data_IF_397325569893
#
_entry.id   IF_397325569893
#
_cell.length_a   1.000
_cell.length_b   1.000
_cell.length_c   1.000
_cell.angle_alpha   90.00
_cell.angle_beta   90.00
_cell.angle_gamma   90.00
#
_symmetry.space_group_name_H-M   'P 1'
#
loop_
_entity.id
_entity.type
_entity.pdbx_description
1 polymer ?
#
# COMPACT_ATOMS: atom_id res chain seq x y z
N UNK A 1 -20.70 4.65 -4.23
CA UNK A 1 -20.63 4.15 -2.58
C UNK A 1 -19.82 3.45 -1.88
N UNK A 2 -19.67 3.69 -0.83
CA UNK A 2 -18.85 3.82 0.14
C UNK A 2 -18.85 2.18 1.04
N UNK A 3 -17.77 1.88 1.47
CA UNK A 3 -17.84 0.52 2.32
C UNK A 3 -17.08 0.75 3.69
N UNK A 4 -17.52 -0.19 4.27
CA UNK A 4 -17.29 -0.87 5.88
C UNK A 4 -15.67 -0.68 6.04
N UNK A 5 -14.72 -0.08 6.97
CA UNK A 5 -13.37 -0.81 6.97
C UNK A 5 -13.54 -1.83 7.83
N UNK A 6 -14.29 -2.23 8.21
CA UNK A 6 -14.65 -3.85 8.78
C UNK A 6 -14.79 -4.92 7.66
N UNK A 7 -14.92 -4.38 6.39
CA UNK A 7 -14.37 -5.39 5.48
C UNK A 7 -13.19 -5.70 4.97
N UNK A 8 -12.08 -4.43 5.08
CA UNK A 8 -11.00 -4.36 4.79
C UNK A 8 -9.99 -4.97 6.08
N UNK A 9 -10.63 -5.24 7.35
CA UNK A 9 -10.33 -6.01 8.42
C UNK A 9 -10.30 -7.71 8.09
N UNK A 10 -11.85 -7.95 7.25
CA UNK A 10 -11.28 -9.60 7.62
C UNK A 10 -10.55 -10.37 6.68
N UNK A 11 -9.72 -9.62 5.63
CA UNK A 11 -8.02 -10.45 5.14
C UNK A 11 -6.99 -10.21 6.10
N UNK A 12 -6.97 -9.03 6.83
CA UNK A 12 -5.88 -8.79 8.03
C UNK A 12 -5.82 -9.39 9.44
N UNK A 13 -6.79 -10.17 9.62
CA UNK A 13 -7.51 -11.42 10.27
C UNK A 13 -6.60 -12.00 10.94
N UNK A 14 -5.60 -12.18 11.81
CA UNK A 14 -4.45 -13.00 12.85
C UNK A 14 -3.25 -13.33 11.65
N UNK A 15 -3.30 -11.97 10.63
CA UNK A 15 -1.92 -12.06 9.76
C UNK A 15 -1.43 -10.61 10.32
N UNK A 16 -0.02 -10.56 10.68
CA UNK A 16 1.20 -9.82 10.50
C UNK A 16 0.71 -8.16 9.02
N UNK A 17 0.63 -7.19 9.52
CA UNK A 17 0.28 -5.96 8.35
C UNK A 17 0.93 -4.95 8.67
N UNK A 18 1.42 -3.97 8.33
CA UNK A 18 1.77 -3.14 8.34
C UNK A 18 0.88 -1.39 7.85
N UNK A 19 0.77 -0.48 7.99
CA UNK A 19 0.05 0.48 7.50
C UNK A 19 0.69 2.18 7.64
N UNK A 20 0.45 2.94 6.79
CA UNK A 20 1.17 4.29 6.63
C UNK A 20 -0.21 5.04 5.94
N UNK A 21 0.01 6.56 6.27
CA UNK A 21 -0.60 7.53 5.62
C UNK A 21 -0.19 8.33 4.66
N UNK A 22 -0.61 7.82 3.39
CA UNK A 22 -0.14 8.94 2.27
C UNK A 22 -0.85 10.11 1.68
N UNK A 23 -1.72 10.26 2.00
CA UNK A 23 -2.23 11.73 1.99
C UNK A 23 -3.65 11.65 3.40
N UNK A 24 -4.41 12.88 3.04
CA UNK A 24 -5.43 12.62 3.54
C UNK A 24 -6.52 12.74 3.41
N UNK A 25 -7.01 11.17 4.36
CA UNK A 25 -7.75 9.97 4.43
C UNK A 25 -7.67 9.20 3.62
N UNK A 26 -6.46 8.75 3.86
CA UNK A 26 -5.84 8.16 2.68
C UNK A 26 -4.87 6.99 3.40
N UNK A 27 -4.62 5.90 3.18
CA UNK A 27 -3.67 4.60 4.17
C UNK A 27 -3.28 4.26 2.97
N UNK A 28 -2.06 3.45 3.38
CA UNK A 28 -1.53 2.13 2.30
C UNK A 28 -1.55 0.63 3.34
N UNK A 29 -1.57 0.32 3.56
CA UNK A 29 -1.70 -1.33 3.83
C UNK A 29 -0.68 -2.66 3.62
N UNK A 30 0.27 -2.87 3.94
CA UNK A 30 1.50 -3.71 3.44
C UNK A 30 1.37 -5.15 4.37
N UNK A 31 0.82 -6.38 3.68
CA UNK A 31 -0.21 -7.59 3.86
C UNK A 31 0.26 -8.45 3.24
N UNK A 32 1.13 -9.88 3.33
CA UNK A 32 1.30 -10.85 2.74
C UNK A 32 1.90 -10.69 0.96
N UNK A 33 2.63 -9.63 1.20
CA UNK A 33 3.66 -9.63 -0.17
C UNK A 33 2.37 -8.37 -1.05
N UNK A 34 1.53 -8.18 -0.50
CA UNK A 34 0.42 -7.25 -1.60
C UNK A 34 0.39 -5.82 -0.35
N UNK A 35 0.81 -4.40 -1.58
CA UNK A 35 -0.46 -3.59 -0.78
C UNK A 35 -1.54 -3.45 -1.31
N UNK A 36 -2.44 -2.66 -0.21
CA UNK A 36 -3.52 -2.06 -0.57
C UNK A 36 -3.94 -0.80 -0.06
N UNK A 37 -4.22 0.23 -1.18
CA UNK A 37 -4.37 1.59 -1.23
C UNK A 37 -5.96 2.09 -0.99
N UNK A 38 -5.99 2.49 -0.01
CA UNK A 38 -7.09 3.04 0.65
C UNK A 38 -7.33 4.02 0.73
N UNK A 39 -8.75 4.55 0.10
CA UNK A 39 -9.04 6.11 -0.21
C UNK A 39 -10.01 6.47 0.60
N UNK A 40 -10.16 7.94 0.36
CA UNK A 40 -11.38 8.54 1.41
C UNK A 40 -12.15 7.82 2.49
N UNK A 41 -11.32 7.76 3.62
CA UNK A 41 -11.94 7.19 4.62
C UNK A 41 -12.34 8.47 5.77
N UNK A 42 -13.39 8.21 6.10
CA UNK A 42 -14.39 9.01 7.02
C UNK A 42 -15.16 7.97 8.15
N UNK A 43 -15.07 8.94 9.27
CA UNK A 43 -16.19 8.51 10.39
C UNK A 43 -17.39 9.11 9.92
N UNK A 44 -18.42 7.54 9.85
CA UNK A 44 -19.84 8.02 9.42
C UNK A 44 -20.74 7.43 10.86
N UNK A 45 -21.37 8.48 11.99
CA UNK A 45 -21.48 8.10 12.94
C UNK A 45 -21.19 7.29 13.56
N UNK A 46 -20.04 7.15 14.56
CA UNK A 46 -19.03 6.35 14.59
C UNK A 46 -18.78 4.89 13.57
N UNK A 47 -18.66 4.85 12.51
CA UNK A 47 -18.91 3.61 11.66
C UNK A 47 -17.22 4.80 10.58
N UNK A 48 -16.33 3.91 10.94
CA UNK A 48 -15.41 3.76 9.94
C UNK A 48 -15.47 3.07 8.36
N UNK A 49 -15.44 4.47 7.41
CA UNK A 49 -16.00 4.19 5.90
C UNK A 49 -14.75 4.26 5.07
N UNK A 50 -14.70 3.53 3.79
CA UNK A 50 -13.66 4.47 2.66
C UNK A 50 -14.62 4.12 1.43
N UNK A 51 -14.15 5.30 0.76
CA UNK A 51 -14.65 5.55 -0.51
C UNK A 51 -14.54 4.17 -1.72
N UNK A 52 -13.05 3.67 -1.60
CA UNK A 52 -12.18 3.21 -2.78
C UNK A 52 -11.29 2.48 -1.73
N UNK A 53 -10.73 1.28 -2.43
CA UNK A 53 -9.69 0.20 -2.36
C UNK A 53 -9.16 -0.11 -3.35
N UNK A 54 -7.57 -0.19 -3.70
CA UNK A 54 -7.07 -0.34 -4.90
C UNK A 54 -5.74 -2.02 -3.91
N UNK A 55 -5.88 -2.99 -4.82
CA UNK A 55 -4.61 -4.00 -4.44
C UNK A 55 -4.04 -3.61 -5.67
N UNK A 56 -2.87 -3.90 -5.12
CA UNK A 56 -1.57 -3.67 -5.88
C UNK A 56 -0.55 -4.56 -5.48
N UNK A 57 -0.17 -5.89 -6.77
CA UNK A 57 0.99 -6.52 -6.51
C UNK A 57 2.43 -6.36 -6.87
N UNK A 58 3.06 -6.76 -6.42
CA UNK A 58 4.78 -6.40 -6.89
C UNK A 58 4.83 -7.06 -7.74
N UNK A 59 5.64 -7.24 -8.63
CA UNK A 59 6.20 -8.09 -10.12
C UNK A 59 7.56 -7.42 -10.20
N UNK A 60 9.08 -7.96 -9.95
CA UNK A 60 8.78 -9.22 -9.31
C UNK A 60 8.22 -9.32 -7.87
N UNK A 61 8.05 -9.93 -7.14
CA UNK A 61 7.50 -10.53 -5.67
C UNK A 61 8.70 -9.84 -5.15
N UNK A 62 8.60 -9.56 -3.56
CA UNK A 62 9.31 -9.23 -3.09
C UNK A 62 9.66 -11.36 -2.40
N UNK A 63 11.32 -10.96 -2.26
CA UNK A 63 12.07 -12.38 -1.84
C UNK A 63 10.88 -12.98 -0.58
N UNK A 64 10.87 -14.13 -0.28
CA UNK A 64 10.29 -14.55 0.60
C UNK A 64 10.69 -14.91 1.87
N UNK A 65 12.22 -15.07 1.49
CA UNK A 65 13.50 -15.10 2.78
C UNK A 65 13.42 -13.48 3.77
N UNK A 66 12.28 -12.62 3.29
CA UNK A 66 12.56 -10.88 3.69
C UNK A 66 11.50 -10.47 4.50
N UNK A 67 11.54 -10.68 5.57
CA UNK A 67 10.65 -10.05 6.16
C UNK A 67 10.57 -8.44 6.70
N UNK A 68 9.79 -7.80 5.87
CA UNK A 68 9.48 -6.31 5.89
C UNK A 68 8.53 -5.99 7.59
N UNK A 69 9.74 -5.50 8.35
CA UNK A 69 9.21 -4.66 9.41
C UNK A 69 8.90 -3.10 9.53
N UNK A 70 9.32 -2.67 8.48
CA UNK A 70 8.74 -1.16 8.32
C UNK A 70 8.03 -0.48 7.28
N UNK A 71 7.53 0.24 7.28
CA UNK A 71 6.87 0.76 5.73
C UNK A 71 6.52 2.20 6.29
N UNK A 72 7.10 3.31 4.89
CA UNK A 72 6.38 4.83 5.06
C UNK A 72 6.28 5.21 3.46
N UNK A 73 5.54 5.52 3.54
CA UNK A 73 4.92 6.22 2.06
C UNK A 73 5.06 7.78 1.58
N UNK A 74 5.46 8.11 0.28
CA UNK A 74 5.23 9.68 0.60
C UNK A 74 3.82 9.94 0.65
N UNK A 75 3.75 11.74 1.16
CA UNK A 75 2.53 12.27 0.87
C UNK A 75 1.85 12.40 -0.27
N UNK A 76 1.64 11.84 -1.59
CA UNK A 76 0.97 11.84 -2.63
C UNK A 76 0.77 10.21 -2.67
N UNK A 77 1.36 9.13 -2.17
CA UNK A 77 0.90 8.11 -1.99
C UNK A 77 2.12 7.64 -3.64
N UNK A 78 2.61 8.03 -4.24
CA UNK A 78 3.85 7.75 -5.45
C UNK A 78 4.59 6.75 -5.18
N UNK A 79 5.56 7.04 -3.77
CA UNK A 79 6.54 6.53 -3.55
C UNK A 79 6.34 5.50 -1.92
N UNK A 80 6.07 4.16 -2.18
CA UNK A 80 6.25 3.22 -0.96
C UNK A 80 7.56 3.15 -0.42
N UNK A 81 7.63 3.32 0.71
CA UNK A 81 9.26 2.23 1.05
C UNK A 81 9.46 1.28 2.13
N UNK A 82 9.80 0.14 1.62
CA UNK A 82 9.40 -1.34 3.22
C UNK A 82 10.57 -1.25 3.26
N UNK A 83 11.05 -1.65 4.66
CA UNK A 83 12.15 -1.77 4.83
C UNK A 83 12.29 -2.99 5.57
N UNK A 84 12.98 -4.08 5.43
CA UNK A 84 13.89 -5.05 6.39
C UNK A 84 15.10 -4.82 6.94
N UNK A 85 15.39 -5.53 7.73
CA UNK A 85 16.58 -6.16 8.80
C UNK A 85 18.18 -5.66 8.00
N UNK A 86 18.21 -5.48 6.79
CA UNK A 86 19.40 -5.55 5.71
C UNK A 86 19.19 -5.27 4.62
N UNK A 87 17.58 -4.68 4.70
CA UNK A 87 17.01 -4.40 3.04
C UNK A 87 16.52 -3.27 2.45
N UNK A 88 16.64 -2.09 1.61
CA UNK A 88 15.50 -1.48 1.33
C UNK A 88 15.07 -1.96 0.27
N UNK A 89 13.48 -1.83 0.14
CA UNK A 89 12.68 -1.84 -1.04
C UNK A 89 11.58 -0.61 -1.54
N UNK A 90 12.22 -0.09 -2.42
CA UNK A 90 11.58 1.53 -3.15
C UNK A 90 10.27 1.17 -4.32
N UNK A 91 9.00 1.34 -3.46
CA UNK A 91 8.30 0.78 -4.86
C UNK A 91 7.77 2.07 -5.44
N UNK A 92 7.53 1.67 -6.95
CA UNK A 92 6.96 3.43 -7.52
C UNK A 92 5.51 3.19 -8.19
N UNK A 93 4.50 4.06 -7.59
CA UNK A 93 3.28 3.43 -7.62
C UNK A 93 2.98 4.30 -9.05
N UNK A 94 2.58 4.51 -9.98
CA UNK A 94 2.39 4.93 -11.08
C UNK A 94 0.78 6.01 -10.78
N UNK A 95 1.30 7.27 -11.07
CA UNK A 95 -0.10 8.43 -11.34
C UNK A 95 -1.03 7.38 -11.83
N UNK A 96 -1.11 6.75 -12.56
CA UNK A 96 -2.44 6.29 -12.93
C UNK A 96 -3.42 5.62 -12.54
N UNK A 97 -2.76 5.06 -11.24
CA UNK A 97 -3.59 4.14 -10.21
C UNK A 97 -4.59 5.56 -9.38
N UNK A 98 -4.12 6.96 -9.77
CA UNK A 98 -4.78 8.12 -9.22
C UNK A 98 -5.56 8.49 -9.80
N UNK A 99 -5.31 8.49 -11.45
CA UNK A 99 -6.05 9.86 -12.58
C UNK A 99 -7.51 8.50 -12.89
N UNK A 100 -7.88 7.40 -12.44
CA UNK A 100 -9.16 7.05 -12.20
C UNK A 100 -10.34 7.48 -11.96
N UNK A 101 -10.34 8.66 -11.76
CA UNK A 101 -11.31 9.67 -10.92
C UNK A 101 -12.59 10.29 -12.03
N UNK A 102 -12.61 9.53 -13.18
CA UNK A 102 -13.50 10.40 -14.37
C UNK A 102 -14.19 9.11 -14.99
N UNK A 103 -13.91 8.23 -14.92
CA UNK A 103 -14.64 7.04 -16.49
C UNK A 103 -14.15 5.85 -15.16
N UNK A 104 -15.86 4.69 -15.43
CA UNK A 104 -15.60 3.34 -14.50
C UNK A 104 -14.84 2.36 -15.51
N UNK A 105 -13.96 2.60 -15.61
CA UNK A 105 -12.56 1.82 -16.26
C UNK A 105 -11.38 1.82 -15.00
N UNK A 106 -11.23 1.16 -14.25
CA UNK A 106 -9.80 0.40 -13.64
C UNK A 106 -9.42 -0.73 -14.50
N UNK A 107 -8.47 -0.58 -15.58
CA UNK A 107 -8.28 -1.44 -16.42
C UNK A 107 -8.07 -3.03 -15.51
N UNK A 108 -7.59 -2.95 -14.85
CA UNK A 108 -7.04 -4.32 -13.71
C UNK A 108 -6.81 -3.97 -12.17
N UNK A 109 -7.64 -5.20 -11.78
CA UNK A 109 -7.82 -5.11 -10.18
C UNK A 109 -6.25 -5.28 -10.14
N UNK A 110 -5.14 -5.57 -10.64
CA UNK A 110 -4.21 -5.84 -10.10
C UNK A 110 -2.97 -5.47 -10.91
N UNK A 111 -2.67 -4.04 -10.61
CA UNK A 111 -1.36 -3.28 -10.72
C UNK A 111 0.01 -3.81 -10.49
N UNK A 112 1.04 -4.28 -11.64
CA UNK A 112 2.27 -4.14 -11.39
C UNK A 112 2.95 -3.00 -11.29
N UNK A 113 4.10 -2.97 -10.18
CA UNK A 113 5.06 -2.24 -9.71
C UNK A 113 6.25 -2.73 -9.74
N UNK A 114 6.98 -2.15 -10.15
CA UNK A 114 8.50 -2.57 -10.00
C UNK A 114 9.07 -1.81 -9.18
N UNK A 115 9.96 -2.67 -8.27
CA UNK A 115 11.24 -1.85 -7.36
C UNK A 115 12.07 -1.82 -7.56
N UNK A 116 12.86 -0.92 -7.04
CA UNK A 116 14.42 -0.95 -6.89
C UNK A 116 14.95 -1.33 -5.89
N UNK A 117 15.70 -2.38 -5.89
CA UNK A 117 16.62 -3.22 -4.89
C UNK A 117 17.74 -2.37 -4.32
N UNK A 118 17.35 -1.41 -3.79
CA UNK A 118 19.05 -0.90 -2.66
C UNK A 118 19.97 -1.87 -2.45
N UNK A 119 20.90 -2.18 -3.18
CA UNK A 119 21.85 -2.75 -1.57
C UNK A 119 22.87 -2.23 -1.11
N UNK A 120 22.72 -2.49 0.59
CA UNK A 120 23.05 -1.38 1.24
C UNK A 120 23.69 0.04 1.55
N UNK A 121 22.53 0.48 2.23
CA UNK A 121 23.18 1.68 3.09
C UNK A 121 23.97 1.69 4.03
N UNK A 122 25.45 1.16 3.58
CA UNK A 122 26.87 1.68 4.50
C UNK A 122 26.08 2.22 5.62
N UNK A 123 25.92 2.11 6.93
CA UNK A 123 26.13 3.19 8.15
C UNK A 123 27.52 4.08 7.67
N UNK A 124 27.60 5.30 6.98
CA UNK A 124 29.10 5.96 7.51
C UNK A 124 28.68 6.48 8.66
N UNK A 125 29.31 6.57 9.83
CA UNK A 125 29.49 7.01 11.17
C UNK A 125 28.75 5.67 12.29
#
# INVERSE_FOLDING_TARGET
MRTSLSELRKPLCGKPYLLSAFRYKSLVIFCDGCMTFVYGLVNNNGLAEYTRSVKVVLSPRLPDDVEITSMSAMQDGSLVALSASSSLFIVRVSADLWSSRASGHVPHNEYVCEYGHILRLGVFR
#
